data_IF_874403797720
#
_entry.id   IF_874403797720
#
_cell.length_a   1.000
_cell.length_b   1.000
_cell.length_c   1.000
_cell.angle_alpha   90.00
_cell.angle_beta   90.00
_cell.angle_gamma   90.00
#
_symmetry.space_group_name_H-M   'P 1'
#
loop_
_entity.id
_entity.type
_entity.pdbx_description
1 polymer ?
#
# COMPACT_ATOMS: atom_id res chain seq x y z
N UNK A 1 -15.44 -46.56 -18.42
CA UNK A 1 -16.01 -46.07 -20.04
C UNK A 1 -15.06 -45.05 -20.42
N UNK A 2 -14.00 -44.86 -21.20
CA UNK A 2 -13.19 -44.04 -21.74
C UNK A 2 -14.33 -42.77 -22.19
N UNK A 3 -13.98 -41.45 -22.14
CA UNK A 3 -15.01 -40.47 -22.49
C UNK A 3 -14.85 -40.84 -24.59
N UNK A 4 -16.05 -41.22 -24.61
CA UNK A 4 -16.16 -40.49 -26.56
C UNK A 4 -15.64 -39.48 -27.18
N UNK A 5 -14.50 -40.62 -28.24
CA UNK A 5 -13.63 -39.63 -28.36
C UNK A 5 -14.10 -37.97 -29.35
N UNK A 6 -15.31 -38.24 -29.75
CA UNK A 6 -15.98 -37.16 -30.60
C UNK A 6 -15.90 -35.42 -29.42
N UNK A 7 -16.76 -35.92 -28.21
CA UNK A 7 -16.58 -34.76 -27.27
C UNK A 7 -15.08 -34.07 -26.77
N UNK A 8 -14.26 -35.14 -26.22
CA UNK A 8 -12.92 -35.06 -25.72
C UNK A 8 -12.47 -33.85 -26.92
N UNK A 9 -12.44 -34.16 -28.27
CA UNK A 9 -11.99 -33.00 -29.68
C UNK A 9 -12.58 -32.10 -29.72
N UNK A 10 -14.07 -31.84 -29.61
CA UNK A 10 -14.77 -30.91 -29.17
C UNK A 10 -14.26 -30.09 -28.37
N UNK A 11 -13.80 -30.32 -27.08
CA UNK A 11 -13.62 -29.67 -25.77
C UNK A 11 -12.17 -29.30 -25.72
N UNK A 12 -10.81 -30.33 -27.00
CA UNK A 12 -9.87 -29.62 -26.91
C UNK A 12 -9.75 -28.40 -28.06
N UNK A 13 -10.92 -28.80 -28.96
CA UNK A 13 -11.10 -27.42 -30.04
C UNK A 13 -11.12 -26.51 -29.70
N UNK A 14 -12.61 -26.09 -28.36
CA UNK A 14 -13.07 -25.25 -27.79
C UNK A 14 -11.53 -24.55 -26.78
N UNK A 15 -11.02 -25.06 -26.13
CA UNK A 15 -9.74 -24.86 -25.29
C UNK A 15 -8.50 -24.00 -26.66
N UNK A 16 -8.24 -24.91 -27.52
CA UNK A 16 -7.05 -23.88 -28.86
C UNK A 16 -8.14 -22.46 -29.02
N UNK A 17 -9.34 -22.32 -29.63
CA UNK A 17 -9.96 -21.35 -29.60
C UNK A 17 -9.95 -20.26 -29.07
N UNK A 18 -9.73 -20.90 -27.38
CA UNK A 18 -9.62 -19.41 -26.37
C UNK A 18 -8.38 -19.04 -26.02
N UNK A 19 -7.41 -19.93 -26.79
CA UNK A 19 -6.07 -19.24 -26.27
C UNK A 19 -5.50 -18.05 -26.82
N UNK A 20 -4.92 -17.21 -26.25
CA UNK A 20 -4.67 -15.98 -26.69
C UNK A 20 -2.96 -15.85 -27.42
N UNK A 21 -2.80 -16.98 -26.91
CA UNK A 21 -0.97 -17.13 -27.51
C UNK A 21 -1.12 -17.71 -28.94
N UNK A 22 -1.97 -17.87 -29.41
CA UNK A 22 -2.06 -18.28 -30.57
C UNK A 22 -2.36 -17.10 -31.59
N UNK A 23 -2.73 -16.27 -31.15
CA UNK A 23 -2.89 -14.68 -32.07
C UNK A 23 -1.78 -13.96 -32.05
N UNK A 24 -1.12 -13.72 -32.67
CA UNK A 24 -0.16 -12.83 -32.81
C UNK A 24 -0.15 -11.49 -32.47
N UNK A 25 0.62 -11.01 -31.39
CA UNK A 25 0.44 -9.35 -31.14
C UNK A 25 1.04 -8.38 -31.57
N UNK A 26 0.60 -8.05 -32.99
CA UNK A 26 1.57 -6.76 -33.44
C UNK A 26 1.60 -5.85 -32.68
N UNK A 27 0.58 -5.05 -31.85
CA UNK A 27 0.52 -3.75 -31.15
C UNK A 27 1.44 -4.15 -29.83
N UNK A 28 1.97 -5.48 -29.21
CA UNK A 28 2.79 -5.54 -28.36
C UNK A 28 4.25 -4.72 -28.41
N UNK A 29 4.73 -4.27 -27.81
CA UNK A 29 6.30 -3.33 -27.75
C UNK A 29 6.97 -4.93 -27.26
N UNK A 30 8.03 -5.15 -27.92
CA UNK A 30 8.69 -6.04 -28.08
C UNK A 30 10.01 -5.84 -26.82
N UNK A 31 9.91 -4.03 -26.71
CA UNK A 31 11.21 -3.99 -25.75
C UNK A 31 10.66 -3.75 -24.15
N UNK A 32 9.67 -4.12 -23.88
CA UNK A 32 9.03 -3.53 -22.57
C UNK A 32 8.59 -5.09 -21.85
N UNK A 33 9.37 -4.46 -20.37
CA UNK A 33 9.98 -5.88 -19.94
C UNK A 33 8.68 -5.53 -18.51
N UNK A 34 8.17 -6.67 -17.86
CA UNK A 34 7.55 -6.24 -16.25
C UNK A 34 8.33 -6.29 -15.06
N UNK A 35 8.01 -5.09 -14.43
CA UNK A 35 8.46 -4.80 -13.27
C UNK A 35 7.98 -5.88 -12.61
N UNK A 36 8.86 -6.67 -11.32
CA UNK A 36 8.81 -7.84 -10.59
C UNK A 36 8.31 -7.27 -9.26
N UNK A 37 8.17 -6.26 -8.66
CA UNK A 37 7.63 -5.25 -7.74
C UNK A 37 6.26 -4.94 -8.16
N UNK A 38 5.04 -5.35 -9.41
CA UNK A 38 3.72 -4.78 -9.30
C UNK A 38 2.68 -5.53 -8.37
N UNK A 39 2.90 -7.06 -8.15
CA UNK A 39 2.11 -7.77 -7.07
C UNK A 39 1.97 -6.94 -5.69
N UNK A 40 1.31 -5.97 -5.52
CA UNK A 40 1.88 -6.10 -3.91
C UNK A 40 0.17 -5.84 -3.31
N UNK A 41 0.32 -6.20 -1.69
CA UNK A 41 -1.13 -6.20 -0.96
C UNK A 41 -1.55 -4.74 -0.84
N UNK A 42 -2.72 -4.61 -0.56
CA UNK A 42 -3.24 -3.18 0.20
C UNK A 42 -2.36 -2.96 1.39
N UNK A 43 -1.84 -3.59 1.85
CA UNK A 43 -0.90 -3.59 3.11
C UNK A 43 0.01 -2.61 2.97
N UNK A 44 1.03 -3.27 1.78
CA UNK A 44 2.12 -2.54 1.36
C UNK A 44 2.49 -1.55 0.52
N UNK A 45 0.81 -1.25 -0.32
CA UNK A 45 0.41 -0.17 -1.16
C UNK A 45 0.25 0.96 -0.02
N UNK A 46 -0.60 0.92 0.81
CA UNK A 46 -0.63 2.02 1.95
C UNK A 46 0.53 2.01 2.68
N UNK A 47 2.14 1.35 2.87
CA UNK A 47 2.82 1.74 3.55
C UNK A 47 3.78 2.16 3.16
N UNK A 48 3.97 1.98 1.36
CA UNK A 48 4.58 2.82 0.37
C UNK A 48 4.12 3.86 0.39
N UNK A 49 2.55 4.59 0.80
CA UNK A 49 1.99 5.62 0.21
C UNK A 49 2.31 6.52 1.92
N UNK A 50 2.05 5.59 2.63
CA UNK A 50 2.49 6.47 4.15
C UNK A 50 4.29 7.17 4.07
N UNK A 51 5.31 6.08 3.77
CA UNK A 51 6.38 6.46 3.36
C UNK A 51 6.60 7.67 2.41
N UNK A 52 5.87 7.72 1.12
CA UNK A 52 6.20 8.14 0.43
C UNK A 52 6.58 10.21 1.06
N UNK A 53 4.67 10.09 1.40
CA UNK A 53 4.15 11.22 2.32
C UNK A 53 4.98 11.42 3.35
N UNK A 54 5.72 10.46 4.03
CA UNK A 54 6.85 11.01 4.67
C UNK A 54 8.12 12.05 4.98
N UNK A 55 8.76 11.06 3.40
CA UNK A 55 9.45 11.79 3.02
C UNK A 55 9.28 13.16 2.27
N UNK A 56 8.23 13.20 1.73
CA UNK A 56 7.73 14.90 1.52
C UNK A 56 7.72 15.84 2.35
N UNK A 57 7.49 15.00 3.67
CA UNK A 57 7.64 15.94 4.92
C UNK A 57 8.82 15.92 5.56
N UNK A 58 9.87 17.76 5.24
CA UNK A 58 11.21 18.06 5.84
C UNK A 58 11.26 17.33 7.05
N UNK A 59 11.99 16.49 7.75
CA UNK A 59 12.17 16.69 9.08
C UNK A 59 12.83 17.98 9.60
N UNK A 60 12.51 18.51 9.91
CA UNK A 60 12.51 19.75 11.15
C UNK A 60 12.78 19.49 12.63
N UNK A 61 13.75 18.40 12.54
CA UNK A 61 14.29 18.29 13.69
C UNK A 61 16.17 18.37 13.74
N UNK A 62 17.18 19.14 14.21
CA UNK A 62 18.27 18.97 14.45
C UNK A 62 19.02 18.06 13.59
N UNK A 63 20.16 18.83 12.28
CA UNK A 63 21.26 17.85 12.41
C UNK A 63 22.19 19.36 11.83
N UNK A 64 22.08 20.05 12.49
CA UNK A 64 23.71 21.22 12.91
C UNK A 64 24.69 20.01 13.22
N UNK A 65 25.67 20.00 12.24
CA UNK A 65 27.04 19.26 12.22
C UNK A 65 27.17 17.76 11.78
N UNK A 66 27.92 17.68 10.15
CA UNK A 66 28.95 16.74 9.66
C UNK A 66 28.55 16.93 8.01
N UNK A 67 29.15 17.27 7.65
CA UNK A 67 29.46 17.31 6.68
C UNK A 67 31.03 16.92 6.57
N UNK A 68 31.29 16.22 6.08
CA UNK A 68 32.64 15.27 5.70
C UNK A 68 33.32 15.94 4.52
N UNK A 69 34.42 17.12 5.13
CA UNK A 69 34.97 17.62 4.50
C UNK A 69 35.70 17.18 3.13
N UNK A 70 35.89 17.04 1.94
CA UNK A 70 36.27 16.68 0.49
C UNK A 70 37.67 17.16 0.42
N UNK A 71 38.61 16.72 1.54
CA UNK A 71 40.02 17.03 1.30
C UNK A 71 40.52 16.97 -0.50
N UNK A 72 40.64 18.44 -0.33
CA UNK A 72 41.23 18.84 -1.76
C UNK A 72 42.35 19.82 -1.72
N UNK A 73 43.33 19.16 -1.00
CA UNK A 73 44.81 20.15 -1.34
C UNK A 73 45.17 21.27 -0.92
N UNK A 74 45.39 21.87 0.16
CA UNK A 74 46.91 22.83 0.51
C UNK A 74 47.79 22.45 -0.27
N UNK A 75 48.12 23.53 -1.12
CA UNK A 75 48.88 24.51 -1.24
C UNK A 75 49.22 25.84 -1.36
N UNK A 76 49.14 26.56 0.13
CA UNK A 76 49.84 27.45 -0.28
C UNK A 76 50.79 28.36 -0.92
N UNK A 77 51.20 29.06 -1.86
CA UNK A 77 52.53 29.56 -2.08
C UNK A 77 52.20 30.62 -2.34
N UNK A 78 52.83 31.94 -1.86
CA UNK A 78 52.98 33.56 -2.00
C UNK A 78 53.02 33.47 -3.86
N UNK A 79 52.53 34.60 -4.28
CA UNK A 79 52.91 35.59 -5.45
C UNK A 79 52.51 36.14 -5.97
N UNK A 80 52.67 37.22 -5.59
CA UNK A 80 52.24 38.57 -6.31
C UNK A 80 52.05 38.45 -7.61
N UNK A 81 51.08 38.70 -8.54
CA UNK A 81 51.67 39.15 -10.20
C UNK A 81 50.40 39.28 -10.97
N UNK A 82 49.78 40.53 -11.21
CA UNK A 82 49.10 40.85 -12.28
C UNK A 82 49.72 40.94 -13.15
N UNK A 83 49.34 40.50 -14.87
CA UNK A 83 47.72 40.45 -14.99
C UNK A 83 46.90 40.16 -16.50
N UNK A 84 45.86 40.08 -16.78
CA UNK A 84 45.31 39.94 -18.13
C UNK A 84 44.52 39.49 -18.40
N UNK A 85 43.24 39.79 -19.05
CA UNK A 85 42.26 39.37 -19.78
C UNK A 85 42.43 38.58 -20.73
N UNK A 86 41.45 36.91 -21.17
CA UNK A 86 41.30 36.97 -22.53
C UNK A 86 40.39 35.63 -22.28
N UNK A 87 39.27 35.58 -22.78
CA UNK A 87 38.05 34.70 -23.04
C UNK A 87 36.98 34.28 -22.40
N UNK A 88 35.82 34.76 -22.79
CA UNK A 88 35.03 34.01 -22.24
C UNK A 88 34.19 33.49 -21.49
N UNK A 89 32.95 34.09 -21.22
CA UNK A 89 31.99 33.30 -19.94
C UNK A 89 31.04 32.14 -20.88
N UNK A 90 31.28 31.00 -20.98
CA UNK A 90 30.56 29.96 -21.97
C UNK A 90 29.85 29.90 -20.08
N UNK A 91 28.13 30.44 -20.04
CA UNK A 91 27.61 30.51 -19.27
C UNK A 91 27.05 28.59 -19.34
N UNK A 92 27.68 27.82 -18.93
CA UNK A 92 27.07 26.61 -18.24
C UNK A 92 26.87 26.63 -17.14
N UNK A 93 25.10 26.58 -17.26
CA UNK A 93 24.43 26.70 -15.77
C UNK A 93 24.96 25.50 -15.09
N UNK A 94 25.27 25.52 -14.03
CA UNK A 94 25.76 24.37 -13.14
C UNK A 94 24.38 23.85 -12.45
N UNK A 95 24.25 22.62 -13.73
CA UNK A 95 22.94 21.97 -13.73
C UNK A 95 22.70 20.81 -12.07
N UNK A 96 23.73 20.80 -12.07
CA UNK A 96 23.67 19.66 -10.54
C UNK A 96 23.49 20.96 -8.97
N UNK A 97 23.81 22.44 -9.25
CA UNK A 97 23.43 23.37 -8.42
C UNK A 97 21.84 23.66 -8.73
N UNK A 98 22.02 23.89 -9.67
CA UNK A 98 20.03 24.11 -9.91
C UNK A 98 19.17 23.03 -9.52
N UNK A 99 19.40 21.57 -10.21
CA UNK A 99 18.69 21.07 -9.67
C UNK A 99 18.81 20.37 -8.07
N UNK A 100 19.37 21.24 -7.15
CA UNK A 100 19.31 20.87 -5.89
C UNK A 100 18.70 22.19 -5.41
N UNK A 101 18.46 23.39 -5.99
CA UNK A 101 18.11 24.77 -5.68
C UNK A 101 16.42 24.62 -6.36
N UNK A 102 15.83 23.65 -7.06
CA UNK A 102 14.84 23.33 -7.24
C UNK A 102 13.94 22.33 -6.67
N UNK A 103 14.72 21.85 -6.19
CA UNK A 103 14.13 20.73 -4.98
C UNK A 103 13.96 21.61 -3.89
N UNK A 104 14.49 22.34 -3.34
CA UNK A 104 14.94 22.95 -2.19
C UNK A 104 13.31 23.81 -2.33
N UNK A 105 12.93 24.79 -3.54
CA UNK A 105 11.99 25.74 -3.76
C UNK A 105 10.57 24.89 -4.03
N UNK A 106 10.85 23.79 -4.58
CA UNK A 106 9.13 22.76 -4.83
C UNK A 106 9.36 22.31 -3.02
N UNK A 107 9.83 22.07 -2.29
CA UNK A 107 9.80 21.53 -0.86
C UNK A 107 9.09 22.70 -0.13
N UNK A 108 9.85 23.81 -0.78
CA UNK A 108 9.52 24.86 0.56
C UNK A 108 7.98 25.30 -0.28
N UNK A 109 7.65 25.17 -1.44
CA UNK A 109 6.18 25.61 -1.63
C UNK A 109 5.23 24.87 -1.16
N UNK A 110 5.63 23.71 -0.82
CA UNK A 110 4.43 22.39 -0.85
C UNK A 110 4.35 22.13 0.73
N UNK A 111 5.38 23.21 1.88
CA UNK A 111 5.22 23.51 2.74
C UNK A 111 4.13 24.87 2.76
N UNK A 112 4.22 25.70 2.07
CA UNK A 112 3.30 26.93 2.18
C UNK A 112 2.04 26.41 2.06
N UNK A 113 2.13 25.47 1.62
CA UNK A 113 0.41 25.26 1.21
C UNK A 113 -0.47 24.36 1.98
N UNK A 114 1.03 23.60 2.89
CA UNK A 114 0.21 22.48 3.89
C UNK A 114 0.46 23.14 5.32
N UNK A 115 -0.58 23.96 5.40
CA UNK A 115 0.08 24.78 7.09
C UNK A 115 0.25 24.19 8.01
N UNK A 116 1.42 24.52 8.74
CA UNK A 116 1.68 24.30 10.12
C UNK A 116 0.85 23.27 10.91
N UNK A 117 0.59 21.97 11.12
CA UNK A 117 -0.16 21.00 11.11
C UNK A 117 0.83 19.58 11.09
N UNK A 118 1.53 19.06 12.88
CA UNK A 118 1.84 17.90 12.47
C UNK A 118 0.84 16.67 12.71
N UNK A 119 -0.56 16.99 11.83
CA UNK A 119 -1.06 15.80 11.01
C UNK A 119 -0.68 15.94 9.58
N UNK A 120 -0.57 14.80 9.77
CA UNK A 120 -0.78 14.16 8.16
C UNK A 120 -2.02 14.63 7.25
N UNK A 121 -0.98 15.47 5.91
CA UNK A 121 -1.83 16.10 4.58
C UNK A 121 -3.24 15.51 4.66
N UNK A 122 -4.49 15.98 4.90
CA UNK A 122 -6.05 15.60 4.27
C UNK A 122 -6.12 15.54 2.75
N UNK A 123 -5.93 14.02 2.54
CA UNK A 123 -5.95 14.09 1.08
C UNK A 123 -7.44 13.45 0.99
N UNK A 124 -8.35 13.45 0.30
CA UNK A 124 -9.52 12.27 0.00
C UNK A 124 -9.33 11.25 0.12
N UNK A 125 -8.24 10.61 0.02
CA UNK A 125 -7.99 9.39 0.70
C UNK A 125 -7.50 8.92 1.74
N UNK A 126 -7.36 10.15 2.44
CA UNK A 126 -6.94 9.71 4.17
C UNK A 126 -8.14 10.13 4.96
N UNK A 127 -9.32 10.49 5.09
CA UNK A 127 -10.16 10.68 5.19
C UNK A 127 -11.18 9.75 5.12
N UNK A 128 -10.45 9.06 6.36
CA UNK A 128 -11.96 7.44 6.77
C UNK A 128 -13.10 8.03 8.03
N UNK A 129 -14.59 7.66 6.84
CA UNK A 129 -15.65 7.78 8.11
C UNK A 129 -15.21 7.24 9.97
N UNK A 130 -15.85 8.08 10.47
CA UNK A 130 -15.82 7.62 11.96
C UNK A 130 -16.42 6.40 12.35
N UNK A 131 -16.39 5.69 13.06
CA UNK A 131 -16.59 4.72 13.61
C UNK A 131 -18.32 4.53 14.51
N UNK A 132 -18.55 3.96 14.14
CA UNK A 132 -20.27 3.75 14.60
C UNK A 132 -20.31 4.03 16.39
N UNK A 133 -20.06 4.92 17.13
CA UNK A 133 -21.06 4.45 18.67
C UNK A 133 -22.23 4.06 19.00
N UNK A 134 -23.19 3.64 17.95
CA UNK A 134 -24.81 3.43 18.74
C UNK A 134 -24.76 1.73 18.99
N UNK A 135 -24.72 1.71 19.72
CA UNK A 135 -25.78 0.14 20.40
C UNK A 135 -26.00 -1.07 19.39
N UNK A 136 -24.97 -1.56 18.89
CA UNK A 136 -25.09 -2.52 17.99
C UNK A 136 -26.47 -3.54 18.53
N UNK A 137 -27.64 -3.59 17.59
CA UNK A 137 -28.51 -4.62 17.64
C UNK A 137 -27.87 -6.18 17.83
N UNK A 138 -28.17 -7.28 18.10
CA UNK A 138 -27.92 -8.45 18.87
C UNK A 138 -28.84 -9.76 17.76
N UNK A 139 -27.97 -10.40 16.87
CA UNK A 139 -29.15 -11.23 16.37
C UNK A 139 -28.64 -12.70 16.32
N UNK A 140 -29.62 -13.77 16.00
CA UNK A 140 -28.98 -15.39 16.55
C UNK A 140 -28.05 -14.99 14.85
N UNK A 141 -26.61 -15.81 15.85
CA UNK A 141 -25.46 -16.73 14.49
C UNK A 141 -25.79 -17.82 13.42
N UNK A 142 -26.93 -18.20 14.01
CA UNK A 142 -27.53 -19.36 13.23
C UNK A 142 -29.18 -18.90 12.64
N UNK A 143 -30.17 -18.38 13.18
CA UNK A 143 -31.43 -18.20 12.38
C UNK A 143 -31.35 -16.71 11.54
N UNK A 144 -30.82 -15.58 12.75
CA UNK A 144 -30.76 -14.16 12.28
C UNK A 144 -31.98 -13.64 13.24
N UNK A 145 -32.56 -14.39 13.60
CA UNK A 145 -33.64 -13.85 14.81
C UNK A 145 -32.93 -12.82 15.92
N UNK A 146 -33.51 -11.85 16.58
CA UNK A 146 -33.43 -10.75 17.71
C UNK A 146 -33.14 -12.14 18.78
N UNK A 147 -31.71 -11.73 18.99
CA UNK A 147 -30.96 -12.54 19.77
C UNK A 147 -30.99 -12.43 21.43
N UNK A 148 -31.86 -11.96 22.55
CA UNK A 148 -31.44 -11.62 23.70
C UNK A 148 -30.29 -12.51 24.56
N UNK A 149 -29.84 -13.30 24.39
CA UNK A 149 -28.68 -14.65 25.05
C UNK A 149 -27.57 -14.78 24.30
N UNK A 150 -26.54 -15.00 25.34
CA UNK A 150 -25.27 -15.38 24.58
C UNK A 150 -25.03 -16.72 25.61
N UNK A 151 -24.14 -17.46 24.69
CA UNK A 151 -23.74 -19.15 25.48
C UNK A 151 -22.14 -18.47 26.07
N UNK A 152 -21.96 -18.38 27.04
CA UNK A 152 -20.73 -17.94 27.58
C UNK A 152 -19.13 -18.88 27.28
N UNK A 153 -19.72 -20.44 26.51
CA UNK A 153 -19.02 -21.22 26.47
C UNK A 153 -18.41 -21.22 24.71
N UNK A 154 -19.93 -20.67 23.62
CA UNK A 154 -19.21 -20.71 22.25
C UNK A 154 -19.34 -19.34 22.16
N UNK A 155 -19.33 -18.47 22.94
CA UNK A 155 -19.88 -16.98 22.60
C UNK A 155 -21.19 -16.52 21.52
N UNK A 156 -21.71 -17.57 20.66
CA UNK A 156 -22.54 -18.27 20.16
C UNK A 156 -23.99 -16.98 21.17
N UNK A 157 -24.80 -16.51 19.89
CA UNK A 157 -25.81 -15.04 20.21
C UNK A 157 -27.25 -16.92 19.59
N UNK A 158 -28.13 -16.53 20.72
CA UNK A 158 -29.34 -17.33 20.15
C UNK A 158 -30.69 -16.80 20.87
N UNK A 159 -31.33 -17.13 20.05
CA UNK A 159 -32.81 -16.74 20.39
C UNK A 159 -33.79 -17.36 21.41
N UNK A 160 -33.97 -18.85 21.34
CA UNK A 160 -34.94 -19.47 22.31
C UNK A 160 -34.04 -20.75 22.99
N UNK A 161 -34.90 -21.69 23.26
CA UNK A 161 -33.45 -22.92 23.73
C UNK A 161 -33.75 -23.74 22.65
N UNK A 162 -34.76 -24.05 21.73
CA UNK A 162 -34.64 -24.97 20.45
C UNK A 162 -33.18 -24.83 19.97
N UNK A 163 -32.83 -23.33 19.63
CA UNK A 163 -31.70 -23.06 18.91
C UNK A 163 -30.44 -23.47 19.90
N UNK A 164 -30.33 -22.61 21.55
CA UNK A 164 -29.52 -23.34 22.04
C UNK A 164 -28.84 -24.88 22.10
N UNK A 165 -29.92 -25.95 22.31
CA UNK A 165 -30.25 -27.09 22.21
C UNK A 165 -29.69 -27.55 20.49
N UNK A 166 -29.59 -26.64 19.59
CA UNK A 166 -28.65 -27.02 18.78
C UNK A 166 -27.63 -26.95 18.70
N UNK A 167 -26.87 -25.31 19.47
CA UNK A 167 -25.86 -25.22 19.80
C UNK A 167 -24.80 -25.81 20.69
N UNK A 168 -25.37 -26.97 21.53
CA UNK A 168 -25.35 -27.95 22.20
C UNK A 168 -24.61 -28.71 21.17
N UNK A 169 -25.72 -29.06 20.49
CA UNK A 169 -24.90 -30.30 19.72
C UNK A 169 -23.80 -30.67 18.69
N UNK A 170 -23.58 -28.82 18.20
CA UNK A 170 -22.59 -28.85 17.44
C UNK A 170 -21.44 -29.54 17.41
N UNK A 171 -21.16 -29.62 16.34
CA UNK A 171 -19.47 -30.51 16.45
C UNK A 171 -18.56 -29.38 17.19
N UNK A 172 -16.96 -30.00 17.17
CA UNK A 172 -16.31 -29.34 17.54
C UNK A 172 -15.46 -28.37 16.31
N UNK A 173 -15.39 -26.86 16.36
CA UNK A 173 -15.11 -26.23 15.70
C UNK A 173 -16.24 -25.29 14.75
N UNK A 174 -17.23 -25.79 14.79
CA UNK A 174 -18.64 -25.47 13.81
C UNK A 174 -18.64 -23.97 14.78
N UNK A 175 -18.61 -23.75 15.67
CA UNK A 175 -18.77 -22.67 16.70
C UNK A 175 -18.16 -21.60 16.24
N UNK A 176 -16.68 -22.03 15.77
CA UNK A 176 -15.42 -21.36 15.59
C UNK A 176 -15.83 -20.94 14.40
N UNK A 177 -16.57 -21.58 13.65
CA UNK A 177 -16.73 -21.12 11.99
C UNK A 177 -17.98 -19.93 11.93
N UNK A 178 -19.31 -20.34 12.99
CA UNK A 178 -20.06 -19.43 13.09
C UNK A 178 -19.64 -18.15 13.57
N UNK A 179 -18.52 -17.71 14.34
CA UNK A 179 -18.12 -16.88 15.01
C UNK A 179 -17.41 -16.01 13.84
N UNK A 180 -16.49 -16.55 12.98
CA UNK A 180 -15.72 -16.25 11.52
C UNK A 180 -16.66 -15.72 10.55
N UNK A 181 -17.75 -16.01 10.35
CA UNK A 181 -19.18 -15.23 9.93
C UNK A 181 -19.24 -14.22 10.55
N UNK A 182 -19.53 -14.11 11.84
CA UNK A 182 -19.74 -12.59 12.46
C UNK A 182 -18.59 -11.75 12.27
N UNK A 183 -17.59 -12.25 12.53
CA UNK A 183 -16.01 -11.38 12.14
C UNK A 183 -15.37 -11.39 13.58
N UNK A 184 -15.99 -12.14 14.75
CA UNK A 184 -15.75 -12.11 16.10
C UNK A 184 -15.10 -13.37 16.39
N UNK A 185 -14.40 -14.23 15.53
CA UNK A 185 -13.06 -15.25 15.62
C UNK A 185 -12.11 -15.23 16.06
N UNK A 186 -11.61 -15.17 16.84
CA UNK A 186 -10.60 -15.26 17.36
C UNK A 186 -9.33 -16.86 16.99
N UNK A 187 -8.46 -16.22 16.27
CA UNK A 187 -7.46 -17.30 16.23
C UNK A 187 -6.25 -16.84 17.08
N UNK A 188 -5.61 -18.19 17.84
CA UNK A 188 -4.57 -18.09 18.33
C UNK A 188 -3.32 -18.15 17.21
N UNK A 189 -2.66 -17.55 17.60
CA UNK A 189 -1.03 -17.20 16.83
C UNK A 189 0.08 -17.34 17.72
#
# INVERSE_FOLDING_TARGET
MAPTTPEAEAHQALVEKLDVHSIRKPFRNTHWRPNQRRNKNIKTILGDAVRKEASLMPTQDNSGAVTPFSEDNATSTDGDTTPASTSAPTLQPNLAQASKNLSKLVLERNMRTNGFSNAPTATYTNIESAPSLAHSKHYCDITGLPAPYTDPKTRLRYHNKEVFGVVRSLGQGVAEQYLEVRGAHTILK
#
